data_IF_648822132876
#
_entry.id   IF_648822132876
#
_cell.length_a   1.000
_cell.length_b   1.000
_cell.length_c   1.000
_cell.angle_alpha   90.00
_cell.angle_beta   90.00
_cell.angle_gamma   90.00
#
_symmetry.space_group_name_H-M   'P 1'
#
loop_
_entity.id
_entity.type
_entity.pdbx_description
1 polymer ?
#
# COMPACT_ATOMS: atom_id res chain seq x y z
N UNK A 1 -12.80 -11.93 10.05
CA UNK A 1 -12.36 -10.93 10.75
C UNK A 1 -12.08 -9.64 9.55
N UNK A 2 -12.49 -8.23 9.88
CA UNK A 2 -12.75 -7.29 9.21
C UNK A 2 -11.05 -6.93 8.82
N UNK A 3 -10.57 -6.76 8.19
CA UNK A 3 -9.88 -6.52 7.67
C UNK A 3 -9.21 -4.74 7.77
N UNK A 4 -8.59 -4.68 9.18
CA UNK A 4 -8.90 -3.36 9.82
C UNK A 4 -7.07 -2.89 9.60
N UNK A 5 -6.77 -2.85 8.30
CA UNK A 5 -5.55 -1.85 8.13
C UNK A 5 -4.86 -1.34 8.89
N UNK A 6 -5.96 -0.21 9.38
CA UNK A 6 -5.55 0.60 10.65
C UNK A 6 -4.60 0.28 12.12
N UNK A 7 -5.18 -1.33 12.27
CA UNK A 7 -4.84 -1.65 13.13
C UNK A 7 -3.92 -2.66 13.63
N UNK A 8 -2.68 -2.39 12.96
CA UNK A 8 -1.77 -2.91 12.62
C UNK A 8 -1.03 -3.29 14.24
N UNK A 9 -0.77 -5.26 13.66
CA UNK A 9 -0.72 -5.52 14.80
C UNK A 9 0.73 -5.70 15.04
N UNK A 10 1.69 -5.57 14.13
CA UNK A 10 2.51 -5.78 13.84
C UNK A 10 3.57 -4.54 14.70
N UNK A 11 3.30 -3.88 15.61
CA UNK A 11 4.42 -2.65 15.50
C UNK A 11 5.27 -2.02 14.81
N UNK A 12 4.59 -1.78 13.72
CA UNK A 12 5.84 -0.74 12.23
C UNK A 12 5.30 0.31 12.33
N UNK A 13 6.10 1.18 11.93
CA UNK A 13 6.07 2.59 12.06
C UNK A 13 4.68 3.44 10.84
N UNK A 14 3.49 3.75 11.27
CA UNK A 14 2.97 4.64 10.63
C UNK A 14 3.08 5.98 10.31
N UNK A 15 3.47 6.47 8.95
CA UNK A 15 3.34 7.87 9.12
C UNK A 15 1.93 8.08 7.73
N UNK A 16 1.44 9.11 9.19
CA UNK A 16 -0.36 8.95 8.74
C UNK A 16 -0.26 10.27 7.86
N UNK A 17 -1.18 10.57 7.19
CA UNK A 17 -2.16 11.54 6.74
C UNK A 17 -2.37 12.55 7.51
N UNK A 18 -1.42 13.77 7.47
CA UNK A 18 -1.42 14.89 8.57
C UNK A 18 -2.38 16.05 8.44
N UNK A 19 -3.40 15.67 7.38
CA UNK A 19 -4.70 16.73 7.05
C UNK A 19 -5.65 16.27 7.97
N UNK A 20 -5.72 17.36 8.91
CA UNK A 20 -6.76 17.40 9.88
C UNK A 20 -8.19 16.93 10.01
N UNK A 21 -8.27 17.80 8.72
CA UNK A 21 -9.71 18.08 8.20
C UNK A 21 -10.53 16.26 7.87
N UNK A 22 -9.64 16.03 7.00
CA UNK A 22 -9.66 14.41 5.89
C UNK A 22 -9.77 13.32 7.20
N UNK A 23 -8.87 13.42 8.00
CA UNK A 23 -8.55 12.16 9.30
C UNK A 23 -10.06 12.67 9.88
N UNK A 24 -11.11 13.98 10.53
CA UNK A 24 -12.29 14.42 10.79
C UNK A 24 -13.57 13.75 9.70
N UNK A 25 -13.22 13.92 8.59
CA UNK A 25 -14.14 13.08 7.52
C UNK A 25 -14.25 11.85 7.15
N UNK A 26 -12.81 11.04 7.31
CA UNK A 26 -12.95 9.38 7.43
C UNK A 26 -14.37 8.71 9.03
N UNK A 27 -13.23 9.73 10.09
CA UNK A 27 -13.52 9.29 11.63
C UNK A 27 -15.06 9.71 11.70
N UNK A 28 -15.59 10.50 10.74
CA UNK A 28 -16.83 10.58 10.92
C UNK A 28 -17.74 10.02 9.61
N UNK A 29 -17.56 9.25 9.08
CA UNK A 29 -17.47 8.14 8.12
C UNK A 29 -17.89 9.16 6.62
N UNK A 30 -17.56 9.95 6.35
CA UNK A 30 -17.62 10.67 5.31
C UNK A 30 -17.35 10.10 3.87
N UNK A 31 -18.42 9.22 2.73
CA UNK A 31 -17.60 8.32 2.27
C UNK A 31 -17.28 8.85 0.88
N UNK A 32 -17.14 9.94 0.86
CA UNK A 32 -16.53 10.55 -0.46
C UNK A 32 -14.93 10.38 0.01
N UNK A 33 -14.15 9.90 1.18
CA UNK A 33 -12.82 9.42 0.83
C UNK A 33 -12.59 7.98 1.42
N UNK A 34 -11.39 7.53 1.43
CA UNK A 34 -11.08 6.64 1.42
C UNK A 34 -9.18 6.54 1.64
N UNK A 35 -9.24 5.89 2.70
CA UNK A 35 -7.58 5.63 2.98
C UNK A 35 -7.01 4.38 1.86
N UNK A 36 -5.75 4.81 2.11
CA UNK A 36 -4.79 3.69 0.71
C UNK A 36 -3.27 4.13 1.53
N UNK A 37 -2.43 2.96 2.10
CA UNK A 37 -1.29 2.75 2.36
C UNK A 37 -0.33 2.14 1.48
N UNK A 38 0.76 2.95 1.81
CA UNK A 38 1.99 2.11 1.01
C UNK A 38 3.00 1.24 1.94
N UNK A 39 3.12 0.31 1.88
CA UNK A 39 4.10 -0.25 2.54
C UNK A 39 5.11 -0.22 2.02
N UNK A 40 5.90 -0.03 2.55
CA UNK A 40 7.92 0.08 1.76
C UNK A 40 8.87 -0.55 3.22
N UNK A 41 9.44 -1.91 2.30
CA UNK A 41 10.05 -2.57 2.99
C UNK A 41 11.42 -2.37 2.18
N UNK A 42 12.39 -1.48 3.35
CA UNK A 42 13.72 -1.05 2.86
C UNK A 42 14.86 -2.08 2.97
N UNK A 43 14.71 -3.78 3.23
CA UNK A 43 15.71 -4.57 3.53
C UNK A 43 16.33 -4.78 2.11
N UNK A 44 17.61 -5.52 2.00
CA UNK A 44 18.07 -5.93 0.93
C UNK A 44 17.95 -4.87 -0.46
N UNK A 45 17.50 -5.55 -1.14
CA UNK A 45 16.85 -5.01 -2.62
C UNK A 45 15.38 -4.44 -2.32
N UNK A 46 14.95 -4.33 -1.40
CA UNK A 46 13.34 -3.92 -0.95
C UNK A 46 11.99 -4.25 -1.40
N UNK A 47 11.08 -3.52 -1.07
CA UNK A 47 9.89 -3.96 -1.44
C UNK A 47 9.28 -2.67 -1.73
N UNK A 48 8.02 -2.73 -2.15
CA UNK A 48 7.02 -1.91 -2.15
C UNK A 48 5.23 -2.20 -2.40
N UNK A 49 4.16 -2.06 -1.83
CA UNK A 49 2.77 -2.55 -1.61
C UNK A 49 2.33 -1.72 -1.74
N UNK A 50 0.80 -1.50 -2.27
CA UNK A 50 0.32 -0.52 -2.10
C UNK A 50 -1.33 -1.57 -1.69
N UNK A 51 -2.09 -0.50 -0.27
CA UNK A 51 -3.09 -1.39 -0.39
C UNK A 51 -4.29 0.05 -0.33
N UNK A 52 -5.48 -0.34 -1.31
CA UNK A 52 -6.62 0.51 -1.18
C UNK A 52 -7.59 -0.18 -0.19
N UNK A 53 -8.29 0.95 0.53
CA UNK A 53 -9.53 0.91 1.35
C UNK A 53 -8.93 0.09 2.53
N UNK A 54 -10.15 -0.07 3.10
CA UNK A 54 -10.37 -0.94 4.16
C UNK A 54 -11.67 -1.71 4.55
N UNK A 55 -11.25 -2.87 5.54
CA UNK A 55 -12.38 -3.69 5.56
C UNK A 55 -12.88 -4.53 4.34
N UNK A 56 -14.09 -4.37 4.16
CA UNK A 56 -14.27 -5.67 2.91
C UNK A 56 -13.66 -5.35 1.94
N UNK A 57 -13.73 -3.73 1.60
CA UNK A 57 -13.38 -3.45 0.09
C UNK A 57 -11.92 -3.50 0.29
N UNK A 58 -11.37 -3.81 0.91
CA UNK A 58 -9.48 -3.87 1.38
C UNK A 58 -9.02 -4.70 -0.21
N UNK A 59 -8.37 -3.81 -1.02
CA UNK A 59 -7.58 -4.51 -2.12
C UNK A 59 -5.91 -4.11 -1.93
N UNK A 60 -5.40 -5.30 -1.86
CA UNK A 60 -4.16 -4.87 -2.12
C UNK A 60 -3.28 -5.41 -2.98
N UNK A 61 -2.32 -4.67 -3.99
CA UNK A 61 -1.71 -4.75 -4.98
C UNK A 61 -0.10 -4.69 -4.38
N UNK A 62 0.51 -6.07 -4.79
CA UNK A 62 1.91 -6.74 -4.68
C UNK A 62 2.56 -6.37 -5.82
N UNK A 63 2.83 -5.57 -6.56
CA UNK A 63 3.51 -5.77 -8.03
C UNK A 63 4.84 -6.25 -7.98
N UNK A 64 5.52 -7.25 -8.38
CA UNK A 64 6.71 -8.00 -8.43
C UNK A 64 6.92 -9.07 -6.84
N UNK A 65 5.72 -9.09 -5.85
CA UNK A 65 5.96 -9.87 -5.04
C UNK A 65 5.85 -10.93 -4.98
N UNK A 66 5.68 -11.49 -4.25
CA UNK A 66 6.10 -13.33 -3.86
C UNK A 66 4.91 -13.70 -2.83
N UNK A 67 4.26 -12.75 -1.59
CA UNK A 67 2.46 -12.96 -1.12
C UNK A 67 2.03 -13.63 -1.61
N UNK A 68 1.40 -14.93 -1.26
CA UNK A 68 0.90 -15.91 -1.45
C UNK A 68 -1.05 -15.82 -0.98
N UNK A 69 -1.18 -14.94 -0.08
CA UNK A 69 -2.45 -14.26 0.45
C UNK A 69 -3.23 -15.28 1.17
N UNK A 70 -2.37 -16.56 1.74
CA UNK A 70 -2.40 -17.47 2.58
C UNK A 70 -2.32 -17.58 3.81
N UNK A 71 -3.28 -17.28 4.67
CA UNK A 71 -2.42 -17.76 6.38
C UNK A 71 -1.21 -18.37 6.31
N UNK A 72 -0.16 -16.94 7.05
CA UNK A 72 1.08 -17.84 7.26
C UNK A 72 1.43 -18.32 5.89
N UNK A 73 1.47 -18.43 4.79
CA UNK A 73 1.80 -18.69 3.63
C UNK A 73 1.85 -20.23 3.33
N UNK A 74 0.87 -20.47 3.88
CA UNK A 74 -0.15 -21.73 3.81
C UNK A 74 -1.49 -21.91 3.31
N UNK A 75 -1.56 -22.47 2.17
CA UNK A 75 -2.55 -22.91 1.84
C UNK A 75 -3.10 -23.79 2.44
N UNK A 76 -4.52 -24.81 2.50
CA UNK A 76 -5.08 -25.15 2.95
C UNK A 76 -5.82 -26.04 2.00
N UNK A 77 -5.16 -27.68 0.97
CA UNK A 77 -5.79 -28.09 0.08
C UNK A 77 -5.33 -27.38 -1.26
N UNK A 78 -4.92 -28.27 -2.37
CA UNK A 78 -4.72 -27.90 -4.00
C UNK A 78 -5.13 -26.58 -4.89
N UNK A 79 -5.62 -25.74 -4.00
CA UNK A 79 -5.67 -24.34 -4.51
C UNK A 79 -4.80 -23.13 -4.20
N UNK A 80 -3.19 -23.70 -4.47
CA UNK A 80 -2.33 -23.05 -4.56
C UNK A 80 -3.07 -21.83 -5.97
N UNK A 81 -3.37 -20.57 -5.60
CA UNK A 81 -3.50 -19.39 -6.37
C UNK A 81 -1.96 -18.74 -6.51
N UNK A 82 -1.57 -19.37 -7.73
CA UNK A 82 0.01 -18.82 -7.67
C UNK A 82 -0.60 -17.34 -8.06
N UNK A 83 -0.44 -16.77 -7.43
CA UNK A 83 -1.16 -15.31 -7.59
C UNK A 83 0.78 -14.87 -7.78
N UNK A 84 1.52 -15.06 -8.64
CA UNK A 84 2.52 -14.75 -9.42
C UNK A 84 3.00 -13.23 -8.65
N UNK A 85 4.26 -12.60 -9.06
CA UNK A 85 4.93 -11.34 -9.48
C UNK A 85 3.93 -10.34 -10.39
N UNK A 86 3.33 -9.78 -9.72
CA UNK A 86 2.48 -8.36 -10.25
C UNK A 86 1.30 -8.66 -9.87
N UNK A 87 0.54 -9.52 -8.87
CA UNK A 87 -0.74 -9.88 -8.66
C UNK A 87 -1.38 -8.98 -7.92
N UNK A 88 -3.06 -8.75 -7.36
CA UNK A 88 -3.57 -8.45 -6.40
C UNK A 88 -4.34 -9.16 -5.67
N UNK A 89 -5.10 -9.23 -4.07
CA UNK A 89 -5.92 -9.65 -3.71
C UNK A 89 -6.98 -8.58 -3.35
N UNK A 90 -7.95 -8.99 -3.69
CA UNK A 90 -9.15 -8.52 -2.52
C UNK A 90 -8.95 -9.29 -1.43
N UNK A 91 -10.28 -8.40 -0.45
CA UNK A 91 -10.21 -9.12 0.69
C UNK A 91 -11.98 -10.24 0.68
N UNK A 92 -11.50 -11.56 1.01
CA UNK A 92 -10.71 -12.17 2.26
C UNK A 92 -9.41 -12.89 1.70
N UNK A 93 -9.16 -12.50 0.13
CA UNK A 93 -7.87 -13.40 -0.08
C UNK A 93 -6.53 -13.00 0.32
N UNK A 94 -6.94 -11.64 1.22
CA UNK A 94 -5.68 -11.50 1.78
C UNK A 94 -5.78 -11.17 3.59
N UNK A 95 -5.13 -11.06 4.17
CA UNK A 95 -4.66 -10.54 5.63
C UNK A 95 -3.61 -9.30 6.29
N UNK A 96 -4.25 -8.65 5.87
CA UNK A 96 -2.80 -7.17 6.33
C UNK A 96 -1.75 -7.53 7.60
N UNK A 97 -2.53 -8.18 8.53
CA UNK A 97 -1.13 -8.40 9.66
C UNK A 97 -0.30 -9.91 9.06
N UNK A 98 -0.99 -10.59 8.50
CA UNK A 98 -0.01 -11.57 7.86
C UNK A 98 0.53 -10.91 6.70
N UNK A 99 0.28 -10.46 5.94
CA UNK A 99 1.02 -9.36 4.72
C UNK A 99 1.92 -8.61 5.44
N UNK A 100 2.16 -7.89 6.41
CA UNK A 100 3.05 -6.78 7.16
C UNK A 100 4.34 -8.14 7.63
N UNK A 101 3.63 -9.28 8.56
CA UNK A 101 4.51 -10.16 8.95
C UNK A 101 5.61 -10.98 7.85
N UNK A 102 5.19 -11.16 6.89
CA UNK A 102 5.61 -11.40 5.27
C UNK A 102 6.82 -10.50 5.31
N UNK A 103 6.59 -9.51 5.29
CA UNK A 103 7.30 -8.36 4.69
C UNK A 103 8.80 -8.15 6.08
N UNK A 104 8.02 -8.14 7.04
CA UNK A 104 9.07 -8.22 8.42
C UNK A 104 10.23 -9.85 8.38
N UNK A 105 9.52 -10.57 7.63
CA UNK A 105 10.54 -11.75 7.82
C UNK A 105 11.71 -11.47 6.40
N UNK A 106 11.88 -10.95 6.52
CA UNK A 106 13.23 -10.13 5.40
C UNK A 106 13.95 -9.21 6.32
N UNK A 107 13.29 -8.83 7.13
CA UNK A 107 14.08 -8.14 8.13
C UNK A 107 12.95 -6.46 8.61
N UNK A 108 13.68 -5.89 10.02
CA UNK A 108 12.40 -4.44 10.43
C UNK A 108 12.65 -3.29 10.16
N UNK A 109 13.26 -3.15 9.15
CA UNK A 109 13.41 -1.76 8.58
C UNK A 109 12.11 -1.78 7.51
N UNK A 110 10.52 -2.44 7.91
CA UNK A 110 9.61 -1.55 7.21
C UNK A 110 8.88 -0.45 7.62
N UNK A 111 8.16 0.10 6.52
CA UNK A 111 7.33 1.79 7.25
C UNK A 111 5.90 1.49 6.33
N UNK A 112 5.15 2.42 7.08
CA UNK A 112 4.03 1.93 6.65
C UNK A 112 3.04 3.46 6.30
N UNK A 113 3.00 4.27 5.09
CA UNK A 113 2.49 5.94 4.67
C UNK A 113 1.00 5.71 4.02
N UNK A 114 0.15 6.31 5.18
CA UNK A 114 -1.48 6.47 4.63
C UNK A 114 -1.55 7.58 4.22
N UNK A 115 -2.50 7.89 2.99
CA UNK A 115 -2.82 8.80 2.59
C UNK A 115 -4.30 8.82 2.64
N UNK A 116 -4.98 9.99 2.74
CA UNK A 116 -6.68 9.85 2.93
C UNK A 116 -7.01 10.42 1.02
N UNK A 117 -7.57 9.93 0.16
CA UNK A 117 -7.97 10.66 -0.79
C UNK A 117 -9.12 10.70 -1.29
N UNK A 118 -9.60 10.90 -2.27
CA UNK A 118 -11.16 10.89 -2.41
C UNK A 118 -11.24 9.41 -3.08
N UNK A 119 -12.70 9.05 -2.95
CA UNK A 119 -13.21 7.81 -3.21
C UNK A 119 -12.71 7.78 -5.06
N UNK A 120 -12.84 8.97 -6.21
CA UNK A 120 -12.73 8.84 -7.51
C UNK A 120 -11.10 9.00 -7.48
N UNK A 121 -10.26 8.86 -7.21
CA UNK A 121 -9.19 9.18 -6.85
C UNK A 121 -8.82 7.66 -6.68
N UNK A 122 -9.21 6.86 -5.63
CA UNK A 122 -8.94 5.62 -5.03
C UNK A 122 -9.56 4.68 -6.15
N UNK A 123 -10.86 5.24 -6.95
CA UNK A 123 -11.08 3.84 -8.20
C UNK A 123 -10.37 3.97 -9.36
N UNK A 124 -9.56 5.75 -9.54
CA UNK A 124 -8.43 5.50 -10.77
C UNK A 124 -7.38 4.44 -10.54
N UNK A 125 -7.02 4.40 -9.09
CA UNK A 125 -6.02 3.71 -8.67
C UNK A 125 -6.54 1.85 -9.35
N UNK A 126 -7.17 1.53 -8.65
CA UNK A 126 -7.92 0.03 -8.57
C UNK A 126 -7.63 -0.41 -10.21
N UNK A 127 -8.80 0.64 -10.97
CA UNK A 127 -8.70 1.51 -12.32
C UNK A 127 -7.30 0.73 -13.30
N UNK A 128 -6.63 0.96 -13.14
CA UNK A 128 -5.29 1.30 -13.37
C UNK A 128 -4.42 -0.01 -13.27
N UNK A 129 -4.91 -0.61 -11.83
CA UNK A 129 -3.78 -1.48 -11.23
C UNK A 129 -4.87 -3.00 -12.30
N UNK A 130 -6.11 -2.97 -12.26
CA UNK A 130 -6.68 -3.88 -12.88
C UNK A 130 -6.20 -3.79 -14.68
N UNK A 131 -6.39 -2.88 -15.40
CA UNK A 131 -6.06 -3.09 -16.73
C UNK A 131 -4.29 -2.97 -17.05
N UNK A 132 -3.58 -1.93 -16.20
CA UNK A 132 -2.52 -1.94 -16.67
C UNK A 132 -1.79 -3.06 -15.47
N UNK A 133 -0.88 -3.84 -15.54
CA UNK A 133 -0.14 -5.06 -14.54
C UNK A 133 1.05 -5.39 -15.90
N UNK A 134 2.26 -4.51 -14.91
CA UNK A 134 3.77 -4.73 -15.76
C UNK A 134 4.40 -5.95 -15.68
N UNK A 135 4.48 -6.91 -16.53
CA UNK A 135 5.49 -8.29 -16.14
C UNK A 135 6.78 -7.83 -14.85
N UNK A 136 6.41 -8.34 -13.68
CA UNK A 136 7.55 -8.26 -12.80
C UNK A 136 9.12 -8.23 -13.16
N UNK A 137 9.57 -7.56 -12.77
CA UNK A 137 10.90 -7.40 -12.58
C UNK A 137 11.86 -6.93 -10.85
N UNK A 138 12.82 -6.57 -10.92
CA UNK A 138 13.76 -6.16 -10.31
C UNK A 138 13.22 -4.57 -10.01
N UNK A 139 12.51 -4.21 -8.64
CA UNK A 139 12.34 -2.78 -8.47
C UNK A 139 11.01 -2.53 -9.19
N UNK A 140 10.29 -3.37 -9.70
CA UNK A 140 8.96 -2.79 -10.89
C UNK A 140 8.03 -2.70 -10.05
N UNK A 141 8.01 -2.79 -8.45
CA UNK A 141 7.35 -3.00 -7.57
C UNK A 141 6.92 -1.68 -7.54
N UNK A 142 8.15 -0.75 -6.60
CA UNK A 142 8.24 0.56 -6.40
C UNK A 142 8.12 1.90 -8.12
N UNK A 143 8.59 1.28 -8.73
CA UNK A 143 7.67 1.73 -10.11
C UNK A 143 6.44 1.86 -10.55
N UNK A 144 6.23 0.16 -10.77
CA UNK A 144 4.07 -0.03 -10.57
C UNK A 144 3.56 0.90 -9.58
N UNK A 145 4.07 0.90 -8.48
CA UNK A 145 2.89 1.74 -7.55
C UNK A 145 3.64 3.05 -7.66
N UNK A 146 4.09 3.90 -7.96
CA UNK A 146 4.92 5.04 -8.15
C UNK A 146 3.89 5.46 -9.64
N UNK A 147 3.86 4.85 -10.70
CA UNK A 147 2.99 4.87 -11.56
C UNK A 147 1.65 5.35 -11.31
N UNK A 148 0.68 4.04 -10.44
CA UNK A 148 -0.21 4.24 -10.23
C UNK A 148 -0.98 5.02 -9.37
N UNK A 149 -0.17 5.57 -8.38
CA UNK A 149 -0.43 6.86 -7.35
C UNK A 149 -0.47 8.15 -8.31
N UNK A 150 0.63 7.93 -9.19
CA UNK A 150 0.67 9.35 -10.40
C UNK A 150 -0.34 9.21 -11.18
N UNK A 151 -0.84 8.46 -11.77
CA UNK A 151 -1.68 8.58 -12.85
C UNK A 151 -3.30 9.04 -12.19
N UNK A 152 -3.31 8.57 -10.92
CA UNK A 152 -4.17 8.60 -9.66
C UNK A 152 -4.88 10.25 -10.19
N UNK A 153 -3.88 10.84 -10.19
CA UNK A 153 -3.88 12.48 -10.03
C UNK A 153 -3.55 12.70 -8.47
N UNK A 154 -4.38 13.85 -8.18
CA UNK A 154 -4.68 14.73 -7.13
C UNK A 154 -3.25 14.68 -5.82
N UNK A 155 -2.97 14.22 -5.05
CA UNK A 155 -1.83 14.77 -3.99
C UNK A 155 -0.38 13.84 -4.91
N UNK A 156 -0.54 13.08 -5.07
CA UNK A 156 0.08 12.07 -6.16
C UNK A 156 0.62 12.60 -7.59
N UNK A 157 0.07 14.07 -7.62
CA UNK A 157 -0.08 14.10 -9.21
C UNK A 157 1.77 14.87 -9.61
N UNK A 158 2.59 15.04 -8.72
CA UNK A 158 3.49 15.64 -8.79
C UNK A 158 4.87 14.63 -8.81
N UNK A 159 4.35 13.22 -8.50
CA UNK A 159 5.41 12.05 -8.80
C UNK A 159 6.58 12.76 -10.23
N UNK A 160 7.33 12.65 -9.88
CA UNK A 160 8.57 12.48 -11.43
C UNK A 160 8.13 11.00 -11.74
N UNK A 161 8.00 10.81 -13.06
CA UNK A 161 7.97 10.24 -14.41
C UNK A 161 9.19 9.44 -14.45
N UNK A 162 9.52 7.56 -14.61
CA UNK A 162 10.87 7.06 -14.67
C UNK A 162 10.92 5.85 -13.45
N UNK A 163 12.19 5.67 -13.00
CA UNK A 163 12.36 4.88 -11.84
C UNK A 163 12.51 5.06 -10.85
N UNK A 164 12.00 4.13 -9.75
CA UNK A 164 11.46 4.19 -8.79
C UNK A 164 12.28 2.92 -8.06
N UNK A 165 13.20 3.14 -6.98
CA UNK A 165 13.25 1.78 -5.69
C UNK A 165 12.51 1.97 -4.67
N UNK A 166 12.75 1.24 -4.02
CA UNK A 166 11.55 1.12 -3.01
C UNK A 166 11.98 2.49 -2.01
N UNK A 167 13.12 2.21 -1.65
CA UNK A 167 13.84 3.95 -0.87
C UNK A 167 13.41 5.01 -1.49
N UNK A 168 13.79 5.37 -2.82
CA UNK A 168 13.28 6.46 -3.32
C UNK A 168 11.90 6.89 -3.24
N UNK A 169 10.92 5.63 -3.96
CA UNK A 169 9.55 5.84 -3.72
C UNK A 169 9.16 6.46 -1.70
N UNK A 170 9.97 5.83 -1.47
CA UNK A 170 9.92 6.15 0.21
C UNK A 170 10.24 7.92 0.51
N UNK A 171 11.34 7.99 0.01
CA UNK A 171 11.67 9.39 0.07
C UNK A 171 10.90 10.44 -0.54
N UNK A 172 10.03 10.17 -1.96
CA UNK A 172 8.79 10.77 -2.56
C UNK A 172 7.29 11.16 -1.58
N UNK A 173 7.23 9.96 -1.04
CA UNK A 173 6.13 9.86 -0.31
C UNK A 173 6.13 10.66 1.26
N UNK A 174 7.40 10.26 1.66
CA UNK A 174 7.52 11.50 2.55
C UNK A 174 7.82 12.68 2.52
N UNK A 175 8.00 13.51 1.51
CA UNK A 175 8.29 14.67 1.10
C UNK A 175 6.81 15.14 0.77
N UNK A 176 6.07 14.52 0.13
CA UNK A 176 4.58 14.54 -0.07
C UNK A 176 3.88 14.94 1.31
N UNK A 177 4.44 13.84 2.57
CA UNK A 177 3.84 13.93 3.81
C UNK A 177 4.47 15.26 4.30
N UNK A 178 5.21 15.78 4.29
CA UNK A 178 6.31 17.10 4.74
C UNK A 178 6.06 18.45 4.14
N UNK A 179 5.70 18.39 3.01
CA UNK A 179 4.88 19.74 2.26
C UNK A 179 3.18 19.47 2.63
N UNK A 180 2.82 19.24 3.10
CA UNK A 180 0.98 18.70 3.87
C UNK A 180 1.08 19.60 5.40
N UNK A 181 2.55 19.87 5.82
CA UNK A 181 2.44 20.32 6.62
C UNK A 181 2.69 19.21 7.99
N UNK A 182 3.85 19.75 8.86
CA UNK A 182 3.75 18.88 10.16
C UNK A 182 4.84 18.08 10.09
N UNK A 183 5.20 17.18 11.09
CA UNK A 183 6.40 15.99 11.54
C UNK A 183 5.12 14.84 11.67
N UNK A 184 5.58 13.81 10.68
CA UNK A 184 5.05 12.73 10.92
C UNK A 184 4.72 11.65 11.81
N UNK A 185 3.79 12.10 12.38
CA UNK A 185 3.79 11.40 14.18
C UNK A 185 3.72 9.66 13.85
N UNK A 186 4.75 8.73 13.93
CA UNK A 186 5.26 7.52 14.20
C UNK A 186 4.37 7.09 14.82
N UNK A 187 3.12 6.45 14.83
CA UNK A 187 2.24 5.49 15.89
C UNK A 187 2.71 4.08 15.99
N UNK A 188 3.49 3.26 17.40
CA UNK A 188 3.82 2.37 17.33
C UNK A 188 2.43 0.73 17.47
#
# INVERSE_FOLDING_TARGET
MRNDVFNNRQQLPVIRDNDSKLQKAISNKQDDYARVFIMINNVFIGHAGLVLDEGEESFLYDPAGSYTGCKNNKCDGSIRSYRGSGDFFEYPDFDWDDYLQYQLDDGEDVVVFEFIVPRVQLKKMKDNILHDSEIASVFTCAKNIARVLRESGGVFADFEDGFFSPWGLKDALLDIQLKKGGIPHVVP
#
